data_IF_177541834955
#
_entry.id   IF_177541834955
#
_cell.length_a   1.000
_cell.length_b   1.000
_cell.length_c   1.000
_cell.angle_alpha   90.00
_cell.angle_beta   90.00
_cell.angle_gamma   90.00
#
_symmetry.space_group_name_H-M   'P 1'
#
loop_
_entity.id
_entity.type
_entity.pdbx_description
1 polymer ?
#
# COMPACT_ATOMS: atom_id res chain seq x y z
N UNK A 1 59.57 12.27 30.19
CA UNK A 1 58.15 12.79 29.71
C UNK A 1 58.42 13.40 27.93
N UNK A 2 58.25 12.78 26.91
CA UNK A 2 57.50 12.69 26.06
C UNK A 2 56.48 12.05 25.40
N UNK A 3 55.29 12.23 25.61
CA UNK A 3 54.14 12.02 24.98
C UNK A 3 53.50 12.97 24.15
N UNK A 4 53.80 12.78 22.67
CA UNK A 4 53.31 13.24 21.47
C UNK A 4 52.95 12.49 20.77
N UNK A 5 51.95 11.27 20.27
CA UNK A 5 52.03 10.01 19.05
C UNK A 5 50.47 10.72 18.76
N UNK A 6 51.14 11.17 17.23
CA UNK A 6 50.07 11.58 16.95
C UNK A 6 49.27 10.54 15.99
N UNK A 7 47.63 10.52 16.49
CA UNK A 7 47.19 8.94 15.82
C UNK A 7 45.61 9.97 15.15
N UNK A 8 45.83 10.25 13.70
CA UNK A 8 45.03 9.57 12.82
C UNK A 8 43.43 9.87 13.12
N UNK A 9 42.72 10.78 12.47
CA UNK A 9 41.27 10.93 12.21
C UNK A 9 40.44 10.12 11.44
N UNK A 10 40.37 9.10 12.06
CA UNK A 10 38.92 8.34 11.20
C UNK A 10 38.09 8.82 10.94
N UNK A 11 37.38 9.35 10.01
CA UNK A 11 36.45 9.25 9.32
C UNK A 11 35.28 8.27 9.14
N UNK A 12 34.49 8.14 10.04
CA UNK A 12 33.44 7.60 9.92
C UNK A 12 32.30 8.14 9.20
N UNK A 13 32.08 7.85 8.15
CA UNK A 13 31.02 8.26 6.85
C UNK A 13 30.69 6.64 7.02
N UNK A 14 29.62 6.47 8.31
CA UNK A 14 29.27 5.33 8.12
C UNK A 14 27.85 4.61 9.26
N UNK A 15 26.74 6.39 9.47
CA UNK A 15 25.80 5.68 10.08
C UNK A 15 24.80 6.89 9.90
N UNK A 16 24.72 7.04 8.87
CA UNK A 16 23.55 7.93 8.66
C UNK A 16 22.84 7.22 7.07
N UNK A 17 22.67 5.63 7.00
CA UNK A 17 21.34 5.07 6.34
C UNK A 17 20.82 4.15 7.15
N UNK A 18 21.17 3.94 8.28
CA UNK A 18 19.56 3.03 9.12
C UNK A 18 18.40 3.66 9.65
N UNK A 19 18.41 5.35 9.34
CA UNK A 19 17.22 5.41 10.02
C UNK A 19 15.90 6.16 8.91
N UNK A 20 16.44 5.85 7.89
CA UNK A 20 15.66 6.05 6.73
C UNK A 20 14.77 4.87 6.65
N UNK A 21 14.61 3.58 7.04
CA UNK A 21 14.11 2.66 6.92
C UNK A 21 13.02 2.33 7.80
N UNK A 22 12.55 3.09 8.90
CA UNK A 22 11.60 2.88 10.08
C UNK A 22 10.63 3.71 9.97
N UNK A 23 10.46 4.94 9.36
CA UNK A 23 9.18 5.79 8.84
C UNK A 23 8.19 5.58 8.01
N UNK A 24 7.45 4.81 8.38
CA UNK A 24 6.34 4.31 7.39
C UNK A 24 5.26 5.79 7.58
N UNK A 25 5.64 6.43 6.36
CA UNK A 25 4.79 7.66 5.93
C UNK A 25 3.43 7.23 5.70
N UNK A 26 2.41 7.26 6.45
CA UNK A 26 1.08 7.28 6.89
C UNK A 26 0.15 8.16 5.84
N UNK A 27 -0.57 6.90 5.14
CA UNK A 27 -1.86 8.37 4.01
C UNK A 27 -2.17 9.20 5.16
N UNK A 28 -2.75 10.28 4.52
CA UNK A 28 -3.46 11.60 4.88
C UNK A 28 -4.78 12.06 4.26
N UNK A 29 -5.27 12.26 4.24
CA UNK A 29 -6.51 13.31 3.75
C UNK A 29 -5.89 14.77 3.85
N UNK A 30 -6.11 14.63 1.89
CA UNK A 30 -5.93 15.90 1.37
C UNK A 30 -4.56 15.60 0.76
N UNK A 31 -3.63 14.26 0.94
CA UNK A 31 -2.44 13.86 0.13
C UNK A 31 -2.34 14.08 -0.68
N UNK A 32 -1.60 14.97 -2.01
CA UNK A 32 -1.65 14.52 -3.04
C UNK A 32 -0.72 14.51 -4.33
N UNK A 33 -0.54 13.47 -5.50
CA UNK A 33 -0.31 13.28 -5.86
C UNK A 33 0.18 13.56 -7.73
N UNK A 34 1.16 13.56 -8.74
CA UNK A 34 0.76 13.91 -10.19
C UNK A 34 0.27 12.68 -10.49
N UNK A 35 0.30 11.64 -10.43
CA UNK A 35 -0.67 10.68 -10.96
C UNK A 35 -1.32 9.53 -10.09
N UNK A 36 -2.43 8.80 -11.11
CA UNK A 36 -2.90 7.61 -10.45
C UNK A 36 -2.11 6.40 -10.02
N UNK A 37 -0.96 6.47 -10.76
CA UNK A 37 0.30 5.33 -10.79
C UNK A 37 1.05 5.82 -9.16
N UNK A 38 1.39 6.90 -9.06
CA UNK A 38 2.19 7.69 -7.91
C UNK A 38 1.22 7.14 -6.42
N UNK A 39 0.17 7.48 -6.67
CA UNK A 39 -0.96 7.40 -5.44
C UNK A 39 -0.88 5.39 -5.25
N UNK A 40 -0.69 4.69 -6.20
CA UNK A 40 -0.82 3.29 -6.18
C UNK A 40 0.51 3.28 -5.83
N UNK A 41 1.23 3.24 -5.87
CA UNK A 41 2.69 2.68 -5.43
C UNK A 41 3.20 3.40 -4.21
N UNK A 42 2.44 4.53 -3.72
CA UNK A 42 2.64 4.77 -2.33
C UNK A 42 1.73 4.38 -1.78
N UNK A 43 0.55 4.06 -1.75
CA UNK A 43 -0.10 3.36 -1.04
C UNK A 43 0.40 1.76 -0.89
N UNK A 44 0.62 0.87 -2.49
CA UNK A 44 1.61 -0.12 -2.71
C UNK A 44 3.10 -0.35 -1.03
N UNK A 45 3.48 0.16 -1.33
CA UNK A 45 4.67 0.69 -0.32
C UNK A 45 4.46 0.68 1.34
N UNK A 46 3.15 1.36 1.33
CA UNK A 46 2.69 1.41 2.45
C UNK A 46 2.09 0.35 3.52
N UNK A 47 1.46 -0.28 2.37
CA UNK A 47 0.87 -2.01 2.66
C UNK A 47 1.65 -2.97 3.06
N UNK A 48 2.82 -2.79 2.29
CA UNK A 48 4.36 -3.87 2.35
C UNK A 48 4.36 -3.32 3.74
N UNK A 49 4.86 -2.58 4.19
CA UNK A 49 5.56 -1.67 5.71
C UNK A 49 4.75 -2.59 6.71
N UNK A 50 3.38 -2.22 6.41
CA UNK A 50 2.08 -2.49 7.39
C UNK A 50 1.61 -3.73 7.29
N UNK A 51 1.71 -4.03 6.44
CA UNK A 51 1.66 -6.13 6.58
C UNK A 51 0.60 -6.38 5.83
N UNK A 52 -0.17 -6.09 5.31
CA UNK A 52 -0.76 -6.15 4.84
C UNK A 52 -0.73 -5.90 2.70
N UNK A 53 -1.66 -6.59 1.76
CA UNK A 53 -1.41 -6.35 0.68
C UNK A 53 -2.60 -5.87 -0.21
N UNK A 54 -2.40 -4.26 -0.62
CA UNK A 54 -3.53 -3.98 -1.06
C UNK A 54 -4.54 -4.35 -2.87
N UNK A 55 -5.44 -4.21 -2.95
CA UNK A 55 -5.78 -4.32 -4.29
C UNK A 55 -6.77 -3.34 -5.22
N UNK A 56 -6.85 -2.98 -6.43
CA UNK A 56 -7.20 -2.39 -6.52
C UNK A 56 -9.24 -2.35 -6.64
N UNK A 57 -9.59 -1.96 -5.95
CA UNK A 57 -11.00 -2.59 -5.57
C UNK A 57 -11.89 -2.26 -6.58
N UNK A 58 -12.45 -0.82 -6.98
CA UNK A 58 -12.74 -0.12 -7.88
C UNK A 58 -12.05 1.30 -8.59
N UNK A 59 -13.14 1.54 -9.76
CA UNK A 59 -12.49 2.90 -10.58
C UNK A 59 -13.86 3.36 -11.22
N UNK A 60 -13.65 4.85 -11.40
CA UNK A 60 -15.21 5.77 -11.38
C UNK A 60 -14.25 6.36 -12.92
N UNK A 61 -14.90 6.16 -13.98
CA UNK A 61 -14.22 6.71 -14.82
C UNK A 61 -15.36 8.21 -15.48
N UNK A 62 -14.63 8.64 -16.39
CA UNK A 62 -15.88 9.84 -16.92
C UNK A 62 -16.50 8.62 -18.05
N UNK A 63 -17.70 9.52 -18.13
CA UNK A 63 -18.42 8.60 -19.08
C UNK A 63 -18.27 9.44 -20.83
N UNK A 64 -17.94 10.83 -20.32
CA UNK A 64 -17.42 11.13 -21.69
C UNK A 64 -16.03 11.00 -22.40
N UNK A 65 -15.36 10.66 -21.44
CA UNK A 65 -13.75 10.77 -22.12
C UNK A 65 -13.77 9.58 -21.39
N UNK A 66 -13.84 8.57 -20.98
CA UNK A 66 -13.04 7.26 -20.45
C UNK A 66 -12.24 7.56 -19.08
N UNK A 67 -11.70 9.05 -18.90
CA UNK A 67 -10.69 9.05 -17.85
C UNK A 67 -11.15 8.44 -16.66
N UNK A 68 -9.92 8.14 -16.39
CA UNK A 68 -10.47 7.65 -14.44
C UNK A 68 -10.56 8.99 -13.71
N UNK A 69 -11.51 9.13 -12.82
CA UNK A 69 -11.46 10.23 -12.16
C UNK A 69 -11.00 9.63 -10.54
N UNK A 70 -11.56 9.02 -10.40
CA UNK A 70 -11.47 8.06 -8.88
C UNK A 70 -10.74 6.40 -8.73
N UNK A 71 -10.24 6.42 -7.93
CA UNK A 71 -9.47 5.07 -7.46
C UNK A 71 -9.88 4.83 -5.95
N UNK A 72 -10.55 3.41 -5.52
CA UNK A 72 -10.79 3.13 -4.08
C UNK A 72 -9.20 1.79 -4.26
N UNK A 73 -8.56 1.81 -3.29
CA UNK A 73 -7.48 0.93 -3.26
C UNK A 73 -7.59 0.41 -1.70
N UNK A 74 -7.51 -1.25 -1.58
CA UNK A 74 -7.85 -1.44 -0.12
C UNK A 74 -7.65 -2.99 0.19
N UNK A 75 -7.37 -3.76 1.68
CA UNK A 75 -7.17 -4.71 1.50
C UNK A 75 -7.22 -5.64 0.83
N UNK A 76 -6.31 -7.18 0.53
CA UNK A 76 -6.91 -7.89 0.09
C UNK A 76 -7.73 -8.63 0.62
N UNK A 77 -8.13 -8.74 2.00
CA UNK A 77 -8.77 -9.40 3.02
C UNK A 77 -10.22 -8.64 2.84
N UNK A 78 -10.34 -7.56 1.80
CA UNK A 78 -12.09 -6.78 2.03
C UNK A 78 -12.96 -7.51 1.64
N UNK A 79 -13.99 -7.56 2.05
CA UNK A 79 -14.97 -8.05 1.90
C UNK A 79 -15.47 -9.52 2.37
N UNK A 80 -16.53 -9.74 2.02
CA UNK A 80 -17.27 -11.29 2.00
C UNK A 80 -16.93 -12.24 1.05
N UNK A 81 -16.60 -13.37 1.04
CA UNK A 81 -17.00 -14.38 -0.10
C UNK A 81 -18.46 -14.82 0.23
N UNK A 82 -19.25 -14.29 -0.41
CA UNK A 82 -20.86 -14.46 -1.12
C UNK A 82 -20.19 -15.99 -1.29
N UNK A 83 -20.36 -17.27 -1.19
CA UNK A 83 -20.22 -18.66 -1.55
C UNK A 83 -21.42 -18.98 -2.42
N UNK A 84 -21.49 -18.36 -3.64
CA UNK A 84 -22.88 -19.06 -4.47
C UNK A 84 -22.82 -20.61 -4.07
N UNK A 85 -23.38 -20.80 -3.19
CA UNK A 85 -23.78 -22.62 -3.01
C UNK A 85 -25.01 -22.49 -3.69
N UNK A 86 -25.28 -23.67 -4.72
CA UNK A 86 -26.08 -24.28 -5.56
C UNK A 86 -26.42 -23.64 -6.82
N UNK A 87 -26.02 -23.22 -7.79
CA UNK A 87 -26.97 -22.30 -8.66
C UNK A 87 -26.71 -23.02 -10.25
N UNK A 88 -25.53 -23.53 -10.17
CA UNK A 88 -24.61 -24.00 -11.00
C UNK A 88 -23.66 -25.10 -11.08
N UNK A 89 -23.80 -26.42 -11.06
CA UNK A 89 -22.78 -27.47 -11.72
C UNK A 89 -22.06 -28.31 -10.64
N UNK A 90 -21.11 -28.94 -10.92
CA UNK A 90 -20.02 -29.39 -9.89
C UNK A 90 -19.50 -29.22 -9.42
N UNK A 91 -19.64 -28.86 -7.67
CA UNK A 91 -18.55 -28.27 -7.18
C UNK A 91 -16.96 -28.01 -7.23
N UNK A 92 -16.34 -28.03 -8.35
CA UNK A 92 -14.84 -27.51 -7.75
C UNK A 92 -14.33 -26.93 -6.39
N UNK A 93 -13.69 -28.10 -5.72
CA UNK A 93 -13.40 -27.83 -3.94
C UNK A 93 -13.56 -26.24 -3.99
N UNK A 94 -14.29 -25.57 -3.04
CA UNK A 94 -13.77 -23.80 -3.00
C UNK A 94 -13.03 -23.76 -2.46
N UNK A 95 -12.17 -23.29 -2.87
CA UNK A 95 -10.74 -22.48 -2.22
C UNK A 95 -11.24 -21.64 -1.28
N UNK A 96 -10.71 -21.92 0.10
CA UNK A 96 -11.01 -21.09 1.20
C UNK A 96 -10.88 -19.84 1.26
N UNK A 97 -12.06 -18.99 1.35
CA UNK A 97 -11.90 -17.31 1.35
C UNK A 97 -10.93 -16.88 2.24
N UNK A 98 -10.05 -16.05 1.39
CA UNK A 98 -9.54 -15.39 2.76
C UNK A 98 -10.16 -13.79 3.15
N UNK A 99 -10.70 -13.68 2.52
CA UNK A 99 -11.85 -12.27 2.73
C UNK A 99 -12.76 -12.60 4.36
N UNK A 100 -11.34 -11.34 5.30
CA UNK A 100 -12.37 -11.31 6.70
C UNK A 100 -13.47 -10.24 6.94
N UNK A 101 -13.80 -9.57 5.68
CA UNK A 101 -14.65 -8.20 6.13
C UNK A 101 -13.57 -7.07 5.79
N UNK A 102 -12.63 -7.15 5.77
CA UNK A 102 -11.81 -5.97 5.83
C UNK A 102 -11.89 -4.61 5.51
N UNK A 103 -11.70 -3.29 6.11
CA UNK A 103 -12.37 -2.09 5.67
C UNK A 103 -11.33 -1.24 5.60
N UNK A 104 -9.90 -1.66 5.38
CA UNK A 104 -9.16 -0.82 5.42
C UNK A 104 -8.63 -0.08 4.07
N UNK A 105 -8.59 0.80 3.47
CA UNK A 105 -8.62 1.44 2.32
C UNK A 105 -8.31 2.83 2.37
N UNK A 106 -8.01 3.27 1.02
CA UNK A 106 -7.63 4.96 0.80
C UNK A 106 -8.72 4.75 -0.49
N UNK A 107 -9.39 6.39 -0.71
CA UNK A 107 -9.90 6.72 -1.58
C UNK A 107 -9.41 8.23 -2.31
N UNK A 108 -8.77 8.16 -3.59
CA UNK A 108 -7.72 8.96 -4.24
C UNK A 108 -9.27 9.33 -5.26
N UNK A 109 -8.76 10.52 -5.76
CA UNK A 109 -9.55 11.46 -6.66
C UNK A 109 -8.96 12.26 -7.72
N UNK A 110 -9.24 12.56 -8.77
CA UNK A 110 -8.69 13.54 -9.55
C UNK A 110 -10.04 14.79 -9.26
N UNK A 111 -8.37 15.33 -8.79
CA UNK A 111 -9.51 17.04 -8.08
C UNK A 111 -9.15 18.47 -9.50
N UNK A 112 -9.66 19.43 -9.85
CA UNK A 112 -9.79 20.09 -10.95
C UNK A 112 -8.35 20.92 -11.23
N UNK A 113 -7.78 20.85 -9.61
CA UNK A 113 -5.84 21.51 -9.89
C UNK A 113 -5.39 19.84 -10.83
N UNK A 114 -6.04 19.27 -11.71
CA UNK A 114 -5.41 18.31 -12.33
C UNK A 114 -4.36 17.23 -11.86
N UNK A 115 -4.33 17.55 -9.82
CA UNK A 115 -3.65 16.36 -9.23
C UNK A 115 -4.59 15.26 -8.75
N UNK A 116 -3.68 14.10 -8.28
CA UNK A 116 -4.54 13.02 -7.43
C UNK A 116 -4.41 13.38 -5.71
N UNK A 117 -5.89 13.43 -5.15
CA UNK A 117 -5.87 13.40 -3.80
C UNK A 117 -6.69 12.38 -3.05
N UNK A 118 -5.86 11.81 -1.65
CA UNK A 118 -6.91 11.57 -0.98
C UNK A 118 -8.25 11.82 -0.28
N UNK A 119 -9.21 11.38 -0.88
CA UNK A 119 -10.16 12.01 0.03
C UNK A 119 -10.69 11.18 0.87
N UNK A 120 -10.29 10.03 1.61
CA UNK A 120 -10.50 8.97 2.66
C UNK A 120 -9.58 8.28 2.96
N UNK A 121 -9.16 7.94 4.11
CA UNK A 121 -8.60 6.97 4.50
C UNK A 121 -8.77 6.21 5.91
N UNK A 122 -8.32 5.17 5.83
CA UNK A 122 -9.57 4.29 6.42
C UNK A 122 -8.77 3.06 7.20
N UNK A 123 -7.89 3.36 8.26
CA UNK A 123 -6.36 2.37 8.86
C UNK A 123 -6.83 1.27 9.36
N UNK A 124 -8.28 1.19 10.19
CA UNK A 124 -8.11 -0.12 10.84
C UNK A 124 -8.44 -1.49 9.89
N UNK A 125 -7.67 -2.46 10.67
CA UNK A 125 -7.73 -3.70 10.11
C UNK A 125 -8.41 -4.75 11.03
N UNK A 126 -9.24 -5.69 10.73
CA UNK A 126 -10.31 -6.12 11.35
C UNK A 126 -9.16 -7.61 11.79
N UNK A 127 -7.94 -7.83 11.09
CA UNK A 127 -7.54 -9.05 10.99
C UNK A 127 -5.96 -8.87 11.41
N UNK A 128 -4.98 -9.88 11.86
CA UNK A 128 -3.62 -9.39 12.25
C UNK A 128 -2.91 -8.86 10.89
N UNK A 129 -2.00 -8.23 10.78
CA UNK A 129 -1.58 -8.16 9.79
C UNK A 129 0.38 -8.04 10.34
N UNK A 130 0.82 -9.02 8.99
CA UNK A 130 2.37 -9.77 9.18
C UNK A 130 3.51 -9.04 8.68
N UNK A 131 4.00 -8.40 8.71
CA UNK A 131 5.11 -7.81 7.60
C UNK A 131 5.87 -9.09 7.23
N UNK A 132 5.39 -9.77 6.06
CA UNK A 132 6.59 -10.52 5.24
C UNK A 132 7.42 -9.46 4.57
N UNK A 133 8.69 -10.01 4.82
CA UNK A 133 10.10 -9.62 3.82
C UNK A 133 9.65 -9.97 2.70
N UNK A 134 8.95 -9.66 1.14
CA UNK A 134 8.54 -9.90 0.12
C UNK A 134 9.76 -10.12 -0.63
N UNK A 135 10.58 -10.86 -0.77
CA UNK A 135 12.01 -10.74 -1.86
C UNK A 135 10.87 -10.16 -2.99
N UNK A 136 11.51 -9.21 -4.11
CA UNK A 136 11.08 -8.88 -4.69
C UNK A 136 10.63 -9.89 -6.08
N UNK A 137 9.38 -10.28 -6.55
CA UNK A 137 8.80 -11.20 -7.46
C UNK A 137 9.16 -10.50 -8.66
N UNK A 138 10.64 -11.04 -8.70
CA UNK A 138 11.33 -10.98 -10.47
C UNK A 138 10.10 -11.60 -11.03
N UNK A 139 9.32 -10.85 -12.02
CA UNK A 139 8.66 -10.98 -13.07
C UNK A 139 9.85 -11.71 -13.97
N UNK A 140 9.76 -13.25 -14.25
CA UNK A 140 10.42 -13.77 -15.35
C UNK A 140 9.49 -13.67 -17.07
#
# INVERSE_FOLDING_TARGET
DPDEQASTVESSVGAELFYERDMILEPFEGMEFESEDAAKIFYDDYARRVGFVMRVMSCRRSERDGKILARRLGCNKEGHCVSIRGKFGPVRKPRPSTREGCKAMIHVKYDKSGKWVITKFVKDHNHPLVVSPREARQTM
#
